data_IF_532851108045
#
_entry.id   IF_532851108045
#
_cell.length_a   1.000
_cell.length_b   1.000
_cell.length_c   1.000
_cell.angle_alpha   90.00
_cell.angle_beta   90.00
_cell.angle_gamma   90.00
#
_symmetry.space_group_name_H-M   'P 1'
#
loop_
_entity.id
_entity.type
_entity.pdbx_description
1 polymer ?
#
# COMPACT_ATOMS: atom_id res chain seq x y z
N UNK A 1 45.12 -50.20 39.95
CA UNK A 1 43.36 -50.05 40.87
C UNK A 1 43.35 -48.75 40.46
N UNK A 2 41.65 -48.58 39.77
CA UNK A 2 41.15 -47.24 40.86
C UNK A 2 41.06 -45.93 39.83
N UNK A 3 40.79 -45.52 39.20
CA UNK A 3 39.45 -44.81 38.70
C UNK A 3 39.14 -43.74 39.68
N UNK A 4 39.37 -42.46 39.20
CA UNK A 4 37.52 -41.98 38.69
C UNK A 4 37.76 -40.39 38.11
N UNK A 5 37.13 -40.68 37.56
CA UNK A 5 36.88 -38.92 36.83
C UNK A 5 36.21 -37.88 37.35
N UNK A 6 35.98 -36.82 36.21
CA UNK A 6 34.97 -36.03 36.41
C UNK A 6 35.78 -34.22 36.59
N UNK A 7 35.16 -33.40 36.56
CA UNK A 7 34.46 -32.78 35.81
C UNK A 7 34.86 -31.52 34.65
N UNK A 8 34.61 -31.15 33.12
CA UNK A 8 34.99 -30.17 32.39
C UNK A 8 33.80 -29.56 32.59
N UNK A 9 34.15 -28.13 32.73
CA UNK A 9 33.17 -27.02 31.94
C UNK A 9 34.04 -26.37 31.44
N UNK A 10 33.61 -25.34 30.21
CA UNK A 10 34.16 -24.48 29.78
C UNK A 10 33.35 -23.49 29.95
N UNK A 11 34.11 -22.68 30.22
CA UNK A 11 33.29 -21.03 30.70
C UNK A 11 32.97 -20.30 29.32
N UNK A 12 31.94 -19.71 28.54
CA UNK A 12 31.69 -19.34 27.75
C UNK A 12 32.18 -17.98 27.49
N UNK A 13 32.98 -17.27 26.46
CA UNK A 13 33.74 -16.90 25.80
C UNK A 13 32.83 -16.07 24.84
N UNK A 14 32.19 -14.88 25.70
CA UNK A 14 31.31 -14.02 24.91
C UNK A 14 32.12 -13.33 23.86
N UNK A 15 31.92 -13.63 22.46
CA UNK A 15 32.45 -12.35 21.36
C UNK A 15 32.09 -11.49 21.53
N UNK A 16 33.22 -10.35 21.46
CA UNK A 16 32.78 -9.27 21.07
C UNK A 16 32.46 -8.55 19.86
N UNK A 17 31.56 -7.90 19.75
CA UNK A 17 30.13 -7.58 19.20
C UNK A 17 31.77 -6.62 18.15
N UNK A 18 31.31 -6.60 16.98
CA UNK A 18 31.97 -5.72 16.08
C UNK A 18 30.72 -4.08 16.10
N UNK A 19 31.56 -2.97 17.16
CA UNK A 19 30.52 -1.94 16.93
C UNK A 19 31.28 -1.34 15.14
N UNK A 20 30.06 -1.12 14.55
CA UNK A 20 29.66 -0.05 14.01
C UNK A 20 30.16 1.39 13.83
N UNK A 21 31.43 1.98 13.58
CA UNK A 21 31.25 3.09 13.72
C UNK A 21 31.08 4.13 12.08
N UNK A 22 30.28 3.85 11.89
CA UNK A 22 29.66 4.54 10.30
C UNK A 22 28.83 5.40 10.99
N UNK A 23 29.41 6.82 10.59
CA UNK A 23 28.48 8.13 10.80
C UNK A 23 26.91 7.87 10.45
N UNK A 24 25.97 7.99 11.22
CA UNK A 24 24.49 8.53 10.78
C UNK A 24 24.20 8.68 9.63
N UNK A 25 24.81 9.76 8.70
CA UNK A 25 24.56 9.94 7.35
C UNK A 25 25.27 9.46 6.33
N UNK A 26 26.15 9.08 6.93
CA UNK A 26 27.11 7.58 5.77
C UNK A 26 26.26 5.99 6.21
N UNK A 27 25.66 6.29 6.93
CA UNK A 27 23.96 4.86 7.37
C UNK A 27 23.23 5.56 6.31
N UNK A 28 22.65 6.58 6.70
CA UNK A 28 21.64 6.88 5.77
C UNK A 28 21.69 6.90 4.72
N UNK A 29 23.01 7.77 3.78
CA UNK A 29 23.09 7.44 2.39
C UNK A 29 23.70 5.93 2.42
N UNK A 30 24.31 5.20 2.28
CA UNK A 30 24.22 3.83 2.32
C UNK A 30 22.79 3.02 1.90
N UNK A 31 22.40 3.17 2.97
CA UNK A 31 20.70 2.33 2.96
C UNK A 31 19.62 3.37 2.17
N UNK A 32 20.00 4.59 2.19
CA UNK A 32 19.14 5.26 1.10
C UNK A 32 20.12 4.74 -0.47
N UNK A 33 21.12 4.53 -0.86
CA UNK A 33 21.48 3.94 -2.26
C UNK A 33 21.35 2.53 -2.47
N UNK A 34 21.52 1.65 -1.22
CA UNK A 34 20.97 0.43 -0.84
C UNK A 34 19.57 0.20 -1.40
N UNK A 35 18.54 1.68 -0.82
CA UNK A 35 17.54 1.47 -1.41
C UNK A 35 16.98 1.56 -2.88
N UNK A 36 17.92 2.86 -3.04
CA UNK A 36 17.90 2.35 -4.58
C UNK A 36 18.34 1.65 -5.25
N UNK A 37 19.13 0.56 -4.85
CA UNK A 37 19.81 -0.18 -5.43
C UNK A 37 18.70 -1.58 -5.11
N UNK A 38 18.06 -2.10 -4.43
CA UNK A 38 17.45 -3.19 -4.34
C UNK A 38 15.83 -2.81 -4.69
N UNK A 39 15.57 -1.36 -5.12
CA UNK A 39 14.54 -0.71 -6.06
C UNK A 39 14.37 -1.07 -7.55
N UNK A 40 14.90 -1.47 -8.15
CA UNK A 40 16.21 -1.89 -9.48
C UNK A 40 15.84 -3.41 -9.66
N UNK A 41 15.30 -4.00 -8.86
CA UNK A 41 14.85 -5.23 -9.27
C UNK A 41 13.52 -5.66 -10.51
N UNK A 42 14.20 -5.44 -11.36
CA UNK A 42 13.85 -5.94 -12.75
C UNK A 42 12.44 -6.31 -13.37
N UNK A 43 11.86 -5.12 -14.40
CA UNK A 43 10.60 -5.27 -14.51
C UNK A 43 10.05 -6.77 -14.46
N UNK A 44 8.95 -7.20 -13.44
CA UNK A 44 8.46 -8.27 -13.59
C UNK A 44 7.75 -8.90 -14.77
N UNK A 45 8.21 -10.31 -15.11
CA UNK A 45 7.40 -11.17 -16.10
C UNK A 45 5.77 -10.67 -16.30
N UNK A 46 4.85 -10.42 -17.00
CA UNK A 46 3.76 -9.69 -17.47
C UNK A 46 3.29 -11.95 -17.66
N UNK A 47 2.47 -11.79 -16.60
CA UNK A 47 2.08 -13.08 -16.00
C UNK A 47 0.86 -13.11 -16.84
N UNK A 48 -0.64 -12.47 -17.17
CA UNK A 48 -1.11 -12.07 -18.12
C UNK A 48 -2.18 -12.82 -18.42
N UNK A 49 -2.47 -13.25 -17.25
CA UNK A 49 -3.45 -14.20 -16.84
C UNK A 49 -5.29 -13.51 -17.10
N UNK A 50 -4.73 -12.78 -16.64
CA UNK A 50 -6.20 -11.48 -16.31
C UNK A 50 -6.73 -10.01 -17.03
N UNK A 51 -7.80 -10.23 -17.35
CA UNK A 51 -8.15 -8.84 -18.36
C UNK A 51 -9.64 -8.38 -17.24
N UNK A 52 -10.11 -6.96 -17.82
CA UNK A 52 -11.00 -6.46 -17.23
C UNK A 52 -11.79 -6.43 -17.77
N UNK A 53 -13.14 -7.40 -18.10
CA UNK A 53 -13.75 -7.43 -18.80
C UNK A 53 -13.47 -7.97 -20.46
N UNK A 54 -12.54 -8.04 -20.75
CA UNK A 54 -11.99 -8.68 -21.90
C UNK A 54 -10.79 -7.38 -22.02
N UNK A 55 -10.38 -6.81 -21.54
CA UNK A 55 -9.22 -5.65 -21.73
C UNK A 55 -8.38 -5.20 -21.32
N UNK A 56 -7.29 -5.00 -21.32
CA UNK A 56 -6.02 -4.88 -20.74
C UNK A 56 -6.00 -4.02 -20.14
N UNK A 57 -5.62 -4.11 -18.67
CA UNK A 57 -5.74 -2.37 -17.74
C UNK A 57 -4.80 -1.47 -18.23
N UNK A 58 -5.58 -0.31 -18.05
CA UNK A 58 -4.69 1.23 -19.02
C UNK A 58 -4.48 1.69 -17.62
N UNK A 59 -5.51 1.75 -16.34
CA UNK A 59 -5.44 2.49 -15.12
C UNK A 59 -4.88 1.46 -13.86
N UNK A 60 -3.91 1.93 -13.14
CA UNK A 60 -3.72 1.02 -12.24
C UNK A 60 -3.59 2.37 -10.82
N UNK A 61 -4.94 2.70 -9.99
CA UNK A 61 -5.06 3.36 -9.25
C UNK A 61 -5.18 2.95 -8.00
N UNK A 62 -4.05 3.21 -6.67
CA UNK A 62 -4.10 3.17 -5.48
C UNK A 62 -5.67 3.88 -4.47
N UNK A 63 -5.89 3.20 -3.72
CA UNK A 63 -6.91 3.19 -2.87
C UNK A 63 -6.39 2.46 -1.48
N UNK A 64 -5.53 3.96 -0.94
CA UNK A 64 -4.78 3.20 -0.05
C UNK A 64 -5.65 4.21 2.21
N UNK A 65 -5.25 3.15 2.90
CA UNK A 65 -5.48 4.08 4.41
C UNK A 65 -4.04 4.45 4.67
N UNK A 66 -3.20 3.99 4.15
CA UNK A 66 -1.52 4.55 4.22
C UNK A 66 -0.73 5.00 2.39
N UNK A 67 0.65 5.63 2.90
CA UNK A 67 0.94 5.61 2.00
C UNK A 67 1.72 4.13 1.10
N UNK A 68 1.33 3.04 2.01
CA UNK A 68 2.08 2.05 1.12
C UNK A 68 1.57 1.53 0.11
N UNK A 69 0.39 1.31 -0.46
CA UNK A 69 -0.06 1.32 -1.91
C UNK A 69 0.72 2.12 -2.72
N UNK A 70 0.30 3.56 -2.58
CA UNK A 70 1.48 4.32 -3.37
C UNK A 70 2.25 4.37 -3.59
N UNK A 71 3.43 3.65 -2.48
CA UNK A 71 4.58 3.65 -2.72
C UNK A 71 4.99 2.23 -3.50
N UNK A 72 4.23 1.07 -3.09
CA UNK A 72 4.64 -0.15 -3.97
C UNK A 72 4.39 0.45 -5.72
N UNK A 73 3.38 0.63 -5.86
CA UNK A 73 3.20 1.30 -7.35
C UNK A 73 3.74 1.93 -7.77
N UNK A 74 4.65 2.83 -7.09
CA UNK A 74 5.47 3.72 -7.44
C UNK A 74 6.63 2.84 -7.88
N UNK A 75 7.30 1.91 -6.87
CA UNK A 75 8.57 1.00 -6.82
C UNK A 75 8.44 0.35 -8.07
N UNK A 76 7.35 -0.43 -8.20
CA UNK A 76 7.61 -1.19 -9.75
C UNK A 76 7.14 -0.09 -10.68
N UNK A 77 7.19 1.06 -10.63
CA UNK A 77 6.72 1.81 -12.06
C UNK A 77 5.37 1.67 -12.78
N UNK A 78 4.56 1.26 -11.48
CA UNK A 78 3.40 1.17 -12.06
C UNK A 78 2.14 2.47 -11.96
N UNK A 79 2.80 2.99 -11.03
CA UNK A 79 2.06 4.34 -10.56
C UNK A 79 2.44 5.34 -11.44
N UNK A 80 1.39 5.77 -12.49
CA UNK A 80 1.89 7.22 -13.71
C UNK A 80 1.61 8.23 -13.57
N UNK A 81 0.85 8.72 -12.50
CA UNK A 81 0.44 10.14 -11.91
C UNK A 81 0.44 10.08 -10.73
N UNK A 82 0.00 11.56 -10.09
CA UNK A 82 -0.46 11.53 -8.79
C UNK A 82 -1.82 11.32 -8.71
N UNK A 83 -2.00 11.00 -7.57
CA UNK A 83 -3.90 11.04 -7.04
C UNK A 83 -4.32 11.39 -5.69
N UNK A 84 -5.56 11.63 -5.49
CA UNK A 84 -6.04 12.08 -4.10
C UNK A 84 -5.59 11.26 -2.32
N UNK A 85 -5.47 9.85 -2.92
CA UNK A 85 -5.09 8.96 -1.93
C UNK A 85 -3.80 8.50 -2.30
N UNK A 86 -3.15 9.49 -2.53
CA UNK A 86 -1.63 8.94 -2.39
C UNK A 86 -1.30 9.94 -1.25
N UNK A 87 -0.37 9.22 -0.53
CA UNK A 87 0.26 9.89 0.57
C UNK A 87 -0.52 10.62 1.18
N UNK A 88 -1.70 10.30 1.87
CA UNK A 88 -2.69 10.05 3.03
C UNK A 88 -3.21 9.29 3.57
N UNK A 89 -3.75 10.11 4.99
CA UNK A 89 -4.04 8.69 5.57
C UNK A 89 -5.71 8.73 5.59
N UNK A 90 -6.29 7.19 5.26
CA UNK A 90 -7.53 7.35 5.46
C UNK A 90 -7.97 6.05 6.12
N UNK A 91 -9.33 5.25 5.91
CA UNK A 91 -9.69 4.33 6.50
C UNK A 91 -10.71 4.07 4.90
N UNK A 92 -11.22 2.60 5.18
CA UNK A 92 -11.67 2.02 3.85
C UNK A 92 -13.38 2.78 3.50
N UNK A 93 -14.18 3.15 4.99
CA UNK A 93 -15.13 3.88 5.32
C UNK A 93 -15.17 5.28 4.62
N UNK A 94 -13.78 5.88 5.05
CA UNK A 94 -13.74 7.29 4.38
C UNK A 94 -13.43 7.71 3.02
N UNK A 95 -13.06 6.40 2.41
CA UNK A 95 -12.83 6.56 0.77
C UNK A 95 -14.15 6.16 0.34
N UNK A 96 -14.64 5.33 0.98
CA UNK A 96 -16.06 4.80 0.61
C UNK A 96 -17.00 6.17 0.46
N UNK A 97 -17.16 7.18 1.42
CA UNK A 97 -17.46 8.64 1.59
C UNK A 97 -17.42 9.32 0.55
N UNK A 98 -15.77 9.86 0.86
CA UNK A 98 -15.54 10.51 -0.62
C UNK A 98 -16.12 10.13 -1.85
N UNK A 99 -16.04 9.19 -2.01
CA UNK A 99 -15.94 8.42 -3.73
C UNK A 99 -17.80 8.66 -3.47
N UNK A 100 -18.40 8.61 -2.67
CA UNK A 100 -20.11 8.86 -2.84
C UNK A 100 -20.41 10.25 -3.03
N UNK A 101 -19.78 11.10 -1.70
CA UNK A 101 -19.81 12.62 -1.69
C UNK A 101 -19.37 13.35 -3.32
N UNK A 102 -18.44 12.72 -4.02
CA UNK A 102 -17.65 13.81 -5.17
C UNK A 102 -16.51 14.52 -4.32
N UNK A 103 -16.02 13.73 -3.54
CA UNK A 103 -14.74 14.73 -3.01
C UNK A 103 -15.42 15.55 -2.04
N UNK A 104 -16.76 16.36 -2.24
CA UNK A 104 -17.27 17.76 -1.45
C UNK A 104 -16.82 18.02 -0.45
N UNK A 105 -16.20 17.26 0.23
CA UNK A 105 -15.75 17.32 1.71
C UNK A 105 -14.38 17.22 1.65
N UNK A 106 -13.75 16.16 0.98
CA UNK A 106 -12.35 15.94 0.97
C UNK A 106 -10.97 16.86 1.47
N UNK A 107 -11.22 18.11 1.14
CA UNK A 107 -10.25 18.95 2.14
C UNK A 107 -10.92 19.79 3.07
N UNK A 108 -10.58 20.10 4.26
CA UNK A 108 -10.88 21.07 5.04
C UNK A 108 -10.65 22.66 4.43
N UNK A 109 -11.68 23.51 5.22
CA UNK A 109 -11.35 24.73 5.03
C UNK A 109 -10.07 25.48 5.12
N UNK A 110 -9.45 26.30 4.93
CA UNK A 110 -7.76 26.57 5.10
C UNK A 110 -7.72 27.06 6.40
N UNK A 111 -6.49 26.47 6.76
CA UNK A 111 -6.45 26.54 8.44
C UNK A 111 -7.12 25.54 9.33
N UNK A 112 -7.87 24.76 8.89
CA UNK A 112 -8.50 23.83 9.86
C UNK A 112 -7.99 22.46 9.69
N UNK A 113 -8.47 21.47 10.43
CA UNK A 113 -8.45 20.23 10.64
C UNK A 113 -9.67 19.59 9.92
N UNK A 114 -10.04 18.45 10.53
CA UNK A 114 -11.48 17.93 9.49
C UNK A 114 -12.17 17.03 11.31
N UNK A 115 -12.71 17.80 12.06
CA UNK A 115 -13.22 17.44 13.04
C UNK A 115 -14.69 16.46 12.72
N UNK A 116 -15.08 16.52 11.56
CA UNK A 116 -16.56 15.56 11.25
C UNK A 116 -15.39 13.82 10.59
N UNK A 117 -14.21 14.14 10.25
CA UNK A 117 -13.76 12.88 9.77
C UNK A 117 -12.85 12.40 10.91
N UNK A 118 -12.48 12.84 12.02
CA UNK A 118 -12.39 12.45 13.36
C UNK A 118 -13.31 11.70 14.40
N UNK A 119 -14.03 12.62 14.20
CA UNK A 119 -15.59 11.59 14.97
C UNK A 119 -16.05 10.47 13.82
N UNK A 120 -16.04 10.99 12.43
CA UNK A 120 -16.92 9.83 11.68
C UNK A 120 -15.85 8.41 11.22
N UNK A 121 -14.37 8.57 11.14
CA UNK A 121 -13.58 7.61 10.56
C UNK A 121 -12.67 7.63 11.46
N UNK A 122 -12.15 8.01 12.64
CA UNK A 122 -11.09 7.68 13.99
C UNK A 122 -10.01 8.64 13.36
N UNK A 123 -9.99 9.27 12.16
CA UNK A 123 -8.86 10.11 11.76
C UNK A 123 -8.62 11.45 12.10
N UNK A 124 -7.53 11.58 12.71
CA UNK A 124 -6.71 12.74 13.46
C UNK A 124 -6.12 13.62 12.46
N UNK A 125 -5.41 13.07 11.56
CA UNK A 125 -4.71 13.77 11.04
C UNK A 125 -4.52 13.04 9.11
N UNK A 126 -5.33 13.03 8.09
CA UNK A 126 -5.07 12.91 7.37
C UNK A 126 -4.28 13.13 6.47
N UNK A 127 -3.50 14.16 6.29
CA UNK A 127 -2.41 14.98 5.57
C UNK A 127 -1.33 14.98 6.23
N UNK A 128 -0.63 13.83 6.58
CA UNK A 128 0.84 13.87 7.15
C UNK A 128 1.82 14.18 6.21
N UNK A 129 1.54 14.56 4.93
CA UNK A 129 3.12 15.28 4.02
C UNK A 129 2.31 16.47 3.20
N UNK A 130 1.14 17.30 4.04
CA UNK A 130 0.74 18.01 2.80
C UNK A 130 0.51 19.59 3.71
N UNK A 131 1.07 20.56 3.91
CA UNK A 131 0.49 21.66 4.07
C UNK A 131 -0.80 22.38 3.14
N UNK A 132 -2.02 22.13 4.10
CA UNK A 132 -3.01 22.43 3.76
C UNK A 132 -3.54 23.76 3.58
N UNK A 133 -2.66 24.78 4.35
CA UNK A 133 -2.97 26.38 4.41
C UNK A 133 -2.13 26.65 3.02
N UNK A 134 -1.21 26.10 2.49
CA UNK A 134 -0.96 26.34 1.08
C UNK A 134 -1.83 26.43 -0.13
N UNK A 135 -2.05 27.54 -0.20
CA UNK A 135 -2.87 27.37 -1.87
C UNK A 135 -2.31 26.18 -3.26
N UNK A 136 -0.71 26.46 -3.41
CA UNK A 136 -0.80 25.66 -4.20
C UNK A 136 -0.31 24.28 -4.19
N UNK A 137 -0.55 23.77 -2.77
CA UNK A 137 -0.77 22.36 -2.17
C UNK A 137 -2.10 22.04 -2.59
N UNK A 138 -3.53 23.27 -1.89
CA UNK A 138 -4.45 22.92 -2.14
C UNK A 138 -4.99 22.87 -3.66
N UNK A 139 -4.62 23.94 -4.81
CA UNK A 139 -4.39 23.21 -6.31
C UNK A 139 -3.55 21.67 -6.67
N UNK A 140 -2.76 21.10 -6.46
CA UNK A 140 -2.28 20.07 -6.44
C UNK A 140 -3.17 18.78 -5.98
N UNK A 141 -3.99 18.90 -4.85
CA UNK A 141 -4.78 17.87 -4.51
C UNK A 141 -6.30 18.46 -5.72
N UNK A 142 -6.59 19.37 -6.05
CA UNK A 142 -8.08 19.52 -7.01
C UNK A 142 -7.39 19.17 -8.08
N UNK A 143 -6.29 19.13 -8.82
CA UNK A 143 -5.78 18.45 -9.74
C UNK A 143 -5.72 17.09 -9.89
N UNK A 144 -4.96 16.69 -9.13
CA UNK A 144 -5.14 14.83 -8.48
C UNK A 144 -6.66 14.85 -8.40
N UNK A 145 -7.80 15.54 -7.60
CA UNK A 145 -8.76 15.28 -7.96
C UNK A 145 -9.49 15.04 -9.27
N UNK A 146 -9.46 16.00 -9.86
CA UNK A 146 -9.75 16.33 -11.44
C UNK A 146 -9.08 14.99 -12.49
N UNK A 147 -8.26 14.45 -12.30
CA UNK A 147 -7.64 13.35 -12.86
C UNK A 147 -7.93 12.15 -12.83
N UNK A 148 -8.67 12.04 -11.15
CA UNK A 148 -8.97 10.92 -10.50
C UNK A 148 -10.47 10.73 -11.10
N UNK A 149 -11.38 11.75 -11.13
CA UNK A 149 -12.61 11.96 -11.75
C UNK A 149 -12.44 11.37 -13.64
N UNK A 150 -11.28 12.25 -14.08
CA UNK A 150 -10.90 12.00 -15.66
C UNK A 150 -10.92 9.99 -15.98
N UNK A 151 -10.19 9.72 -15.05
CA UNK A 151 -9.89 8.26 -14.72
C UNK A 151 -11.47 7.38 -14.55
N UNK A 152 -12.16 7.79 -13.85
CA UNK A 152 -13.69 7.02 -13.58
C UNK A 152 -14.46 7.20 -14.57
N UNK A 153 -14.29 8.67 -15.40
CA UNK A 153 -15.53 8.86 -16.24
C UNK A 153 -14.70 8.11 -17.77
N UNK A 154 -14.14 7.45 -17.74
CA UNK A 154 -13.30 6.60 -18.75
C UNK A 154 -14.06 5.21 -18.75
N UNK A 155 -14.31 4.60 -20.06
CA UNK A 155 -14.37 3.13 -20.55
C UNK A 155 -12.77 2.51 -20.31
N UNK A 156 -11.74 3.05 -19.42
CA UNK A 156 -10.76 1.70 -20.11
C UNK A 156 -10.45 1.10 -18.93
N UNK A 157 -10.09 -0.33 -18.84
CA UNK A 157 -10.15 -1.17 -17.85
C UNK A 157 -9.25 -0.23 -16.87
N UNK A 158 -9.44 -0.62 -15.02
CA UNK A 158 -9.12 0.08 -14.57
C UNK A 158 -8.84 -0.54 -13.06
N UNK A 159 -7.67 -0.92 -12.58
CA UNK A 159 -7.24 -2.14 -11.39
C UNK A 159 -7.13 -0.90 -10.27
N UNK A 160 -8.12 -1.06 -9.26
CA UNK A 160 -7.60 -0.43 -8.14
C UNK A 160 -7.09 -1.32 -7.22
N UNK A 161 -6.58 -0.82 -6.47
CA UNK A 161 -5.25 -1.30 -5.23
C UNK A 161 -5.56 -1.02 -4.14
N UNK A 162 -6.07 -1.23 -3.24
CA UNK A 162 -6.01 -0.95 -1.43
C UNK A 162 -5.23 -2.03 -0.46
N UNK A 163 -4.53 -1.75 -0.04
CA UNK A 163 -3.75 -2.39 1.68
C UNK A 163 -4.23 -1.59 2.49
N UNK A 164 -4.53 -2.26 3.68
CA UNK A 164 -5.11 -1.58 4.49
C UNK A 164 -4.75 -2.53 6.10
N UNK A 165 -4.52 -1.85 7.08
CA UNK A 165 -3.74 -2.31 8.07
C UNK A 165 -5.05 -2.92 9.10
N UNK A 166 -4.67 -4.18 9.83
CA UNK A 166 -5.48 -4.43 10.89
C UNK A 166 -6.32 -3.84 11.79
N UNK A 167 -6.43 -2.56 11.54
CA UNK A 167 -6.30 -1.52 12.68
C UNK A 167 -7.73 -0.46 11.40
N UNK A 168 -7.52 -0.72 10.72
CA UNK A 168 -8.94 -0.30 9.33
C UNK A 168 -9.58 -1.35 8.66
N UNK A 169 -10.33 -2.53 8.87
CA UNK A 169 -10.35 -3.34 8.10
C UNK A 169 -11.16 -3.44 7.09
N UNK A 170 -10.96 -3.73 5.59
CA UNK A 170 -11.49 -3.49 4.77
C UNK A 170 -13.16 -4.43 4.49
N UNK A 171 -12.89 -5.09 5.59
CA UNK A 171 -13.94 -6.10 4.85
C UNK A 171 -15.70 -5.64 4.54
N UNK A 172 -15.76 -5.04 6.18
CA UNK A 172 -17.24 -4.04 6.22
C UNK A 172 -17.95 -3.06 4.84
N UNK A 173 -16.58 -3.20 4.68
CA UNK A 173 -16.35 -1.62 3.23
C UNK A 173 -16.34 -2.43 1.62
N UNK A 174 -15.59 -4.21 1.72
CA UNK A 174 -15.30 -4.51 0.71
C UNK A 174 -16.32 -4.39 -0.59
N UNK A 175 -17.87 -5.05 -0.31
CA UNK A 175 -18.96 -5.03 -0.73
C UNK A 175 -19.65 -3.54 -1.20
N UNK A 176 -19.89 -2.44 -0.51
CA UNK A 176 -20.18 -1.53 -0.93
C UNK A 176 -19.06 -0.53 -1.93
N UNK A 177 -17.79 -0.66 -1.47
CA UNK A 177 -16.73 -0.11 -2.34
C UNK A 177 -16.64 -0.18 -3.47
N UNK A 178 -16.83 -2.22 -4.32
CA UNK A 178 -17.24 -2.79 -5.21
C UNK A 178 -17.84 -2.23 -5.60
N UNK A 179 -19.76 -2.34 -4.93
CA UNK A 179 -20.43 -1.91 -5.77
C UNK A 179 -20.84 -0.72 -6.52
N UNK A 180 -20.15 0.60 -5.91
CA UNK A 180 -19.97 2.07 -6.22
C UNK A 180 -19.10 1.69 -7.67
N UNK A 181 -17.25 1.42 -7.40
CA UNK A 181 -16.33 1.30 -8.08
C UNK A 181 -17.23 1.01 -9.57
N UNK A 182 -18.18 -0.46 -9.52
CA UNK A 182 -18.80 -0.70 -10.66
C UNK A 182 -19.84 0.27 -11.05
N UNK A 183 -20.16 0.54 -9.98
CA UNK A 183 -21.13 1.70 -11.02
C UNK A 183 -20.44 3.16 -11.38
N UNK A 184 -19.81 3.47 -10.79
CA UNK A 184 -19.30 4.80 -11.39
C UNK A 184 -18.14 4.53 -12.51
N UNK A 185 -17.73 3.61 -12.74
CA UNK A 185 -16.38 3.05 -13.59
C UNK A 185 -16.43 1.27 -13.99
N UNK A 186 -17.33 1.48 -15.25
CA UNK A 186 -17.77 0.36 -15.79
C UNK A 186 -16.98 -0.92 -16.01
N UNK A 187 -15.39 -0.54 -16.05
CA UNK A 187 -14.48 -1.10 -16.29
C UNK A 187 -14.00 -1.71 -15.41
N UNK A 188 -14.07 -1.36 -13.97
CA UNK A 188 -13.21 -1.37 -12.74
C UNK A 188 -13.32 -2.86 -11.46
N UNK A 189 -12.25 -3.13 -10.95
CA UNK A 189 -11.57 -4.36 -10.91
C UNK A 189 -10.76 -3.72 -9.31
N UNK A 190 -11.57 -4.19 -7.81
CA UNK A 190 -11.03 -3.50 -6.73
C UNK A 190 -10.19 -4.71 -6.17
N UNK A 191 -8.75 -4.87 -6.40
CA UNK A 191 -7.62 -5.44 -5.60
C UNK A 191 -7.64 -5.16 -4.06
N UNK A 192 -7.64 -5.90 -3.33
CA UNK A 192 -7.99 -5.25 -1.96
C UNK A 192 -6.91 -6.39 -1.04
N UNK A 193 -6.03 -5.62 -0.45
CA UNK A 193 -5.39 -6.80 0.10
C UNK A 193 -5.27 -6.17 2.25
N UNK A 194 -6.24 -6.97 2.77
CA UNK A 194 -6.16 -6.81 4.17
C UNK A 194 -5.18 -7.31 4.85
N UNK A 195 -3.93 -6.74 5.28
CA UNK A 195 -2.80 -6.73 6.09
C UNK A 195 -3.06 -7.28 7.72
N UNK A 196 -2.82 -8.57 8.14
CA UNK A 196 -2.91 -9.16 9.66
C UNK A 196 -1.58 -8.92 9.68
N UNK A 197 -1.32 -9.40 11.23
CA UNK A 197 -0.81 -8.94 12.30
C UNK A 197 0.79 -9.81 11.37
N UNK A 198 1.94 -9.13 11.71
CA UNK A 198 3.00 -9.83 11.23
C UNK A 198 3.24 -11.07 12.56
N UNK A 199 4.00 -12.04 11.84
CA UNK A 199 4.12 -13.04 12.37
C UNK A 199 4.83 -13.10 13.54
N UNK A 200 4.54 -14.05 14.39
CA UNK A 200 5.83 -14.55 15.79
C UNK A 200 6.62 -15.61 14.81
N UNK A 201 7.92 -15.58 15.45
CA UNK A 201 8.70 -16.94 14.65
C UNK A 201 8.43 -17.92 14.58
N UNK A 202 8.47 -18.70 13.45
CA UNK A 202 7.96 -19.97 13.52
C UNK A 202 6.20 -19.94 11.99
N UNK A 203 6.41 -18.83 12.19
CA UNK A 203 4.79 -17.97 10.66
C UNK A 203 4.95 -19.24 9.43
N UNK A 204 3.72 -19.57 8.98
CA UNK A 204 3.63 -19.47 7.01
C UNK A 204 3.54 -17.79 6.71
N UNK A 205 3.70 -17.69 5.82
CA UNK A 205 3.40 -16.47 5.04
C UNK A 205 2.62 -16.81 4.64
N UNK A 206 1.38 -15.78 4.08
CA UNK A 206 0.25 -16.43 4.04
C UNK A 206 -0.59 -15.50 3.45
N UNK A 207 -1.19 -15.14 1.98
CA UNK A 207 -2.01 -14.62 1.34
C UNK A 207 -3.06 -16.00 0.79
N UNK A 208 -4.59 -15.21 1.53
CA UNK A 208 -5.87 -15.81 1.29
C UNK A 208 -6.39 -15.32 0.19
N UNK A 209 -7.55 -15.77 -0.40
CA UNK A 209 -8.69 -15.09 -0.58
C UNK A 209 -10.08 -15.52 0.57
N UNK A 210 -10.05 -14.29 0.83
CA UNK A 210 -11.30 -14.01 2.01
C UNK A 210 -13.29 -13.91 1.52
N UNK A 211 -13.07 -12.85 0.47
CA UNK A 211 -14.08 -12.30 -0.08
C UNK A 211 -13.63 -12.18 -1.43
N UNK A 212 -14.90 -12.27 -2.53
CA UNK A 212 -15.11 -12.28 -3.75
C UNK A 212 -16.22 -11.66 -4.13
N UNK A 213 -16.45 -10.35 -4.96
CA UNK A 213 -17.35 -9.81 -5.61
C UNK A 213 -17.12 -9.30 -6.83
N UNK A 214 -18.37 -9.97 -7.89
CA UNK A 214 -18.03 -9.86 -9.05
C UNK A 214 -16.69 -10.42 -9.57
N UNK A 215 -15.58 -9.62 -9.87
CA UNK A 215 -14.35 -9.96 -10.78
C UNK A 215 -13.65 -8.91 -9.13
N UNK A 216 -13.86 -7.98 -8.32
CA UNK A 216 -13.26 -8.01 -7.31
C UNK A 216 -12.85 -8.81 -6.32
N UNK A 217 -11.57 -8.70 -5.39
CA UNK A 217 -11.18 -9.83 -4.62
C UNK A 217 -10.35 -9.12 -3.63
N UNK A 218 -10.53 -9.54 -2.32
CA UNK A 218 -10.33 -9.56 -1.01
C UNK A 218 -9.42 -10.31 -0.46
N UNK A 219 -8.05 -9.94 -0.15
CA UNK A 219 -7.10 -11.27 0.05
C UNK A 219 -7.05 -10.93 1.83
N UNK A 220 -6.84 -11.95 2.66
CA UNK A 220 -6.22 -11.53 3.75
C UNK A 220 -4.27 -11.99 3.43
N UNK A 221 -3.85 -10.95 3.92
CA UNK A 221 -2.08 -11.38 3.95
C UNK A 221 -1.17 -11.00 5.20
N UNK A 222 -0.72 -12.34 5.32
CA UNK A 222 -0.10 -12.45 6.59
C UNK A 222 1.17 -12.15 6.27
N UNK A 223 2.12 -10.61 6.73
CA UNK A 223 3.89 -10.56 6.26
C UNK A 223 4.62 -11.07 7.25
N UNK A 224 5.95 -11.38 6.86
CA UNK A 224 7.04 -11.27 7.04
C UNK A 224 7.67 -10.38 8.19
N UNK A 225 7.51 -9.10 7.71
CA UNK A 225 7.80 -7.94 7.98
C UNK A 225 6.41 -7.07 8.45
N UNK A 226 7.05 -5.74 9.83
CA UNK A 226 6.34 -5.09 9.45
C UNK A 226 6.31 -3.48 8.78
N UNK A 227 5.52 -2.89 7.85
CA UNK A 227 5.78 -1.84 7.56
C UNK A 227 5.58 -0.86 8.12
N UNK A 228 4.67 -0.93 9.64
CA UNK A 228 3.77 -0.02 10.17
C UNK A 228 4.43 1.53 10.26
N UNK A 229 5.83 1.25 10.41
CA UNK A 229 7.08 2.05 11.43
C UNK A 229 7.51 3.23 9.86
N UNK A 230 8.07 2.51 9.21
CA UNK A 230 8.46 2.95 7.89
C UNK A 230 7.89 3.01 6.57
N UNK A 231 6.63 2.80 6.56
CA UNK A 231 5.70 2.72 5.50
C UNK A 231 6.41 1.95 4.00
N UNK A 232 7.11 0.87 4.03
CA UNK A 232 7.71 0.13 3.56
C UNK A 232 7.92 -1.27 4.02
N UNK A 233 7.79 -2.41 3.07
CA UNK A 233 8.10 -3.71 4.08
C UNK A 233 9.46 -4.11 3.74
N UNK A 234 10.28 -3.73 5.05
CA UNK A 234 11.90 -4.34 5.42
C UNK A 234 12.11 -5.48 4.50
N UNK A 235 11.00 -7.02 4.48
CA UNK A 235 11.21 -7.89 3.61
C UNK A 235 10.92 -7.81 2.33
N UNK A 236 11.50 -8.10 1.10
CA UNK A 236 11.31 -7.84 -0.15
C UNK A 236 10.48 -8.96 -0.66
N UNK A 237 10.09 -10.55 0.25
CA UNK A 237 9.33 -10.82 -0.34
C UNK A 237 7.82 -10.72 -0.30
N UNK A 238 7.57 -9.71 1.03
CA UNK A 238 6.06 -9.26 1.33
C UNK A 238 5.64 -8.28 0.14
N UNK A 239 6.64 -7.57 -0.78
CA UNK A 239 6.48 -6.71 -1.70
C UNK A 239 5.79 -7.38 -2.43
N UNK A 240 6.74 -8.56 -2.98
CA UNK A 240 6.72 -9.26 -4.17
C UNK A 240 5.48 -10.11 -4.34
N UNK A 241 4.86 -10.80 -3.16
CA UNK A 241 3.96 -11.30 -2.73
C UNK A 241 2.32 -10.38 -3.32
N UNK A 242 2.09 -9.31 -3.08
CA UNK A 242 1.46 -8.00 -3.16
C UNK A 242 2.10 -8.10 -4.98
N UNK A 243 2.89 -7.57 -5.35
CA UNK A 243 3.23 -7.46 -7.08
C UNK A 243 2.71 -8.47 -7.82
N UNK A 244 2.70 -10.07 -7.11
CA UNK A 244 2.08 -11.21 -7.88
C UNK A 244 1.38 -10.81 -7.90
N UNK A 245 -0.20 -10.77 -7.28
CA UNK A 245 -1.43 -10.51 -7.57
C UNK A 245 -1.93 -9.54 -8.90
N UNK A 246 -1.13 -8.24 -8.44
CA UNK A 246 -1.23 -7.03 -9.95
C UNK A 246 -0.27 -7.61 -10.77
N UNK A 247 0.55 -8.14 -11.13
CA UNK A 247 1.48 -8.96 -12.32
C UNK A 247 0.61 -9.50 -13.23
N UNK A 248 -0.96 -9.84 -12.37
CA UNK A 248 -1.64 -11.50 -13.15
C UNK A 248 -2.25 -10.33 -14.23
N UNK A 249 -2.40 -8.90 -14.35
CA UNK A 249 -3.28 -8.68 -15.16
C UNK A 249 -2.40 -8.51 -16.42
N UNK A 250 -3.32 -8.18 -17.61
CA UNK A 250 -2.32 -7.86 -18.94
C UNK A 250 -2.70 -6.27 -18.61
N UNK A 251 -1.01 -5.96 -18.94
CA UNK A 251 -1.51 -3.94 -19.15
C UNK A 251 -1.49 -3.92 -20.24
N UNK A 252 -1.44 -2.47 -20.22
CA UNK A 252 -1.60 -1.75 -21.83
C UNK A 252 -1.65 -0.18 -21.36
N UNK A 253 -0.71 0.20 -20.34
CA UNK A 253 -0.31 1.25 -19.54
C UNK A 253 -0.11 2.43 -20.81
N UNK A 254 -0.53 2.61 -21.15
CA UNK A 254 -0.61 4.55 -21.93
C UNK A 254 -0.06 5.18 -21.20
N UNK A 255 0.54 6.11 -21.87
CA UNK A 255 0.98 7.45 -21.43
C UNK A 255 -0.21 8.33 -21.06
N UNK A 256 -1.12 8.87 -20.07
CA UNK A 256 -2.30 9.70 -20.39
C UNK A 256 -1.48 11.18 -20.66
N UNK A 257 -1.79 11.54 -21.47
CA UNK A 257 -1.36 13.22 -21.73
C UNK A 257 -2.11 14.23 -20.88
#
# INVERSE_FOLDING_TARGET
>A
MRSNAIHREPDAQVKRGTYDFTPAWLLSMRTSLTRHQHRRSGKMPDYGTRSINGRKVRHIVPLGTHCLTAGILRAAELRRYALPFDWIFSTPGMILHVLETDFRDFMPPVGQTHPSYRDRFGLSDMFPHADLTSASTRESFARRIARFRGIMATREATLFVMISRPSNPIGWHFGPLTDLLERECPNAELLAVQLQSPRLAGESVGMELVQRRSRSRLYDFRPASDESALGYFPDVLDELLILRLIYQYHFDLADVQ
#
